data_IF_184115360492
#
_entry.id   IF_184115360492
#
_cell.length_a   1.000
_cell.length_b   1.000
_cell.length_c   1.000
_cell.angle_alpha   90.00
_cell.angle_beta   90.00
_cell.angle_gamma   90.00
#
_symmetry.space_group_name_H-M   'P 1'
#
loop_
_entity.id
_entity.type
_entity.pdbx_description
1 polymer ?
#
# COMPACT_ATOMS: atom_id res chain seq x y z
N UNK A 1 49.53 -17.69 22.86
CA UNK A 1 48.97 -16.44 22.14
C UNK A 1 49.83 -15.47 22.92
N UNK A 2 50.69 -14.78 22.31
CA UNK A 2 51.31 -13.09 23.16
C UNK A 2 50.32 -12.09 23.20
N UNK A 3 50.57 -10.82 23.91
CA UNK A 3 49.73 -10.27 24.04
C UNK A 3 49.94 -9.05 22.39
N UNK A 4 51.04 -9.40 21.97
CA UNK A 4 50.59 -8.38 20.51
C UNK A 4 49.73 -9.31 19.25
N UNK A 5 50.39 -10.64 19.38
CA UNK A 5 49.20 -11.61 18.26
C UNK A 5 47.39 -11.39 18.89
N UNK A 6 47.75 -11.09 20.41
CA UNK A 6 45.67 -10.60 20.92
C UNK A 6 45.64 -9.24 20.60
N UNK A 7 46.23 -8.35 20.42
CA UNK A 7 45.77 -7.02 19.86
C UNK A 7 45.76 -7.11 18.15
N UNK A 8 46.60 -7.53 17.75
CA UNK A 8 46.38 -7.93 16.21
C UNK A 8 45.32 -8.51 15.37
N UNK A 9 44.97 -9.24 16.54
CA UNK A 9 43.55 -10.12 15.78
C UNK A 9 42.15 -9.24 16.56
N UNK A 10 42.23 -8.33 17.16
CA UNK A 10 41.14 -7.50 17.91
C UNK A 10 41.52 -6.29 16.48
N UNK A 11 42.58 -5.72 16.93
CA UNK A 11 42.52 -4.89 15.54
C UNK A 11 41.84 -5.11 14.14
N UNK A 12 42.37 -6.59 13.54
CA UNK A 12 42.15 -6.96 12.32
C UNK A 12 40.51 -7.18 12.67
N UNK A 13 40.27 -7.73 13.77
CA UNK A 13 38.54 -7.78 13.53
C UNK A 13 37.93 -6.71 13.95
N UNK A 14 37.94 -5.18 14.83
CA UNK A 14 37.64 -4.11 14.80
C UNK A 14 37.53 -3.01 12.91
N UNK A 15 38.74 -4.18 12.44
CA UNK A 15 38.84 -3.29 10.93
C UNK A 15 37.80 -3.82 10.02
N UNK A 16 37.67 -5.11 10.40
CA UNK A 16 36.64 -5.62 9.34
C UNK A 16 34.71 -5.44 9.79
N UNK A 17 34.65 -5.11 11.12
CA UNK A 17 33.56 -4.63 11.48
C UNK A 17 33.24 -3.34 10.96
N UNK A 18 34.03 -2.41 10.93
CA UNK A 18 33.91 -0.89 10.49
C UNK A 18 33.70 -1.02 9.02
N UNK A 19 34.43 -2.08 8.37
CA UNK A 19 34.38 -1.79 6.87
C UNK A 19 32.84 -2.35 6.28
N UNK A 20 32.46 -3.27 7.07
CA UNK A 20 30.99 -3.86 6.99
C UNK A 20 29.71 -2.52 7.53
N UNK A 21 30.59 -2.06 8.24
CA UNK A 21 29.29 -1.16 9.17
C UNK A 21 29.60 0.50 7.56
N UNK A 22 30.79 0.70 7.47
CA UNK A 22 30.37 1.51 6.17
C UNK A 22 29.91 1.11 4.73
N UNK A 23 29.76 -0.14 4.18
CA UNK A 23 29.46 -0.19 3.50
C UNK A 23 27.94 -0.91 3.41
N UNK A 24 27.57 -1.01 4.83
CA UNK A 24 25.78 -0.74 4.97
C UNK A 24 25.56 1.35 5.08
N UNK A 25 26.42 1.55 5.13
CA UNK A 25 26.10 3.38 5.24
C UNK A 25 25.96 3.69 4.12
N UNK A 26 26.69 3.30 3.00
CA UNK A 26 26.48 3.66 1.58
C UNK A 26 25.07 3.22 1.21
N UNK A 27 24.76 2.01 1.07
CA UNK A 27 23.63 1.79 1.12
C UNK A 27 22.30 2.54 1.39
N UNK A 28 22.47 2.85 2.59
CA UNK A 28 21.29 3.86 3.16
C UNK A 28 21.70 5.16 2.62
N UNK A 29 22.85 5.74 2.28
CA UNK A 29 23.06 6.86 1.42
C UNK A 29 22.26 7.02 0.08
N UNK A 30 22.77 5.65 -0.58
CA UNK A 30 21.78 5.50 -2.24
C UNK A 30 20.22 5.18 -1.89
N UNK A 31 19.93 4.73 -0.87
CA UNK A 31 18.47 5.03 -0.61
C UNK A 31 17.45 6.09 -0.09
N UNK A 32 18.41 7.06 0.48
CA UNK A 32 17.63 8.70 1.08
C UNK A 32 18.13 9.21 -0.16
N UNK A 33 18.76 8.99 -1.14
CA UNK A 33 18.64 10.03 -2.50
C UNK A 33 17.50 9.35 -3.39
N UNK A 34 17.81 8.09 -3.84
CA UNK A 34 17.16 7.40 -4.87
C UNK A 34 15.23 6.92 -5.14
N UNK A 35 15.23 7.02 -3.25
CA UNK A 35 13.82 6.49 -2.73
C UNK A 35 13.49 7.82 -2.30
N UNK A 36 14.24 8.76 -1.69
CA UNK A 36 13.02 9.60 -0.37
C UNK A 36 13.92 11.25 -1.42
N UNK A 37 14.77 10.86 -2.00
CA UNK A 37 14.80 12.29 -2.31
C UNK A 37 15.58 13.31 -2.11
N UNK A 38 16.19 12.78 -0.74
CA UNK A 38 17.04 13.49 0.22
C UNK A 38 18.15 13.86 -0.48
N UNK A 39 18.61 14.62 -1.54
CA UNK A 39 19.49 15.05 -1.98
C UNK A 39 20.42 15.64 -0.60
N UNK A 40 21.97 15.42 -1.00
CA UNK A 40 22.95 16.41 -0.22
C UNK A 40 23.38 15.88 1.13
N UNK A 41 22.61 14.34 1.48
CA UNK A 41 23.21 13.77 2.34
C UNK A 41 24.34 12.99 2.59
N UNK A 42 25.32 13.41 2.54
CA UNK A 42 26.72 13.00 2.56
C UNK A 42 27.18 12.03 3.81
N UNK A 43 27.16 11.23 3.59
CA UNK A 43 28.34 10.14 4.62
C UNK A 43 29.68 10.79 4.94
N UNK A 44 29.88 10.96 6.28
CA UNK A 44 31.46 11.50 6.84
C UNK A 44 32.05 10.75 5.88
N UNK A 45 33.63 11.45 5.85
CA UNK A 45 34.51 10.85 5.63
C UNK A 45 34.87 9.88 6.72
N UNK A 46 35.82 9.01 6.40
CA UNK A 46 36.60 8.05 7.37
C UNK A 46 37.33 8.30 8.14
N UNK A 47 38.39 9.41 7.05
CA UNK A 47 39.59 9.84 7.94
C UNK A 47 39.41 11.47 8.56
N UNK A 48 38.40 11.33 8.66
CA UNK A 48 37.65 12.82 9.64
C UNK A 48 37.99 12.54 10.94
N UNK A 49 38.81 13.94 11.67
CA UNK A 49 39.49 14.17 13.05
C UNK A 49 37.63 14.27 13.87
N UNK A 50 37.14 13.20 13.84
CA UNK A 50 35.69 12.99 14.84
C UNK A 50 34.64 12.37 14.07
N UNK A 51 35.04 11.53 12.71
CA UNK A 51 34.44 10.46 12.06
C UNK A 51 32.93 10.12 12.90
N UNK A 52 33.46 9.67 14.42
CA UNK A 52 31.81 9.00 15.12
C UNK A 52 31.12 9.42 15.58
N UNK A 53 31.44 10.97 15.96
CA UNK A 53 30.56 12.38 15.96
C UNK A 53 29.89 13.13 15.16
N UNK A 54 30.44 12.60 13.78
CA UNK A 54 29.92 13.24 12.87
C UNK A 54 28.89 12.46 11.92
N UNK A 55 29.29 11.06 12.20
CA UNK A 55 28.10 9.69 11.87
C UNK A 55 27.23 9.69 12.60
N UNK A 56 27.29 10.16 14.00
CA UNK A 56 26.16 10.31 14.90
C UNK A 56 25.19 11.25 14.32
N UNK A 57 25.54 12.71 14.28
CA UNK A 57 25.31 13.69 14.11
C UNK A 57 24.61 13.24 12.29
N UNK A 58 25.19 13.12 11.24
CA UNK A 58 24.60 12.53 10.39
C UNK A 58 22.98 11.69 10.69
N UNK A 59 23.05 10.45 11.34
CA UNK A 59 22.02 9.78 11.88
C UNK A 59 21.01 10.00 12.37
N UNK A 60 21.54 11.35 13.06
CA UNK A 60 20.08 12.15 14.04
C UNK A 60 19.40 13.36 12.46
N UNK A 61 20.27 13.61 11.97
CA UNK A 61 19.53 14.64 10.46
C UNK A 61 19.03 13.68 9.38
N UNK A 62 19.40 12.29 9.68
CA UNK A 62 18.87 11.77 8.70
C UNK A 62 17.33 11.35 9.57
N UNK A 63 17.35 10.90 9.99
CA UNK A 63 16.16 10.77 11.23
C UNK A 63 15.40 11.95 11.14
N UNK A 64 15.55 13.38 11.20
CA UNK A 64 14.62 14.37 11.48
C UNK A 64 14.10 14.81 10.11
N UNK A 65 15.24 14.67 8.95
CA UNK A 65 14.94 14.71 7.60
C UNK A 65 13.63 13.73 6.84
N UNK A 66 13.73 12.47 7.30
CA UNK A 66 12.93 11.41 7.32
C UNK A 66 12.06 11.68 8.04
N UNK A 67 11.57 12.01 9.19
CA UNK A 67 10.72 11.73 9.82
C UNK A 67 9.63 13.34 9.48
N UNK A 68 10.37 14.26 8.99
CA UNK A 68 10.06 15.99 8.12
C UNK A 68 9.29 15.35 6.67
N UNK A 69 9.96 14.12 5.74
CA UNK A 69 9.26 13.62 4.48
C UNK A 69 8.42 12.77 5.18
N UNK A 70 8.29 11.73 6.27
CA UNK A 70 7.39 11.16 6.25
C UNK A 70 6.16 11.64 7.30
N UNK A 71 6.34 12.90 7.91
CA UNK A 71 5.19 13.65 8.39
C UNK A 71 4.39 13.81 7.38
N UNK A 72 4.59 14.52 5.92
CA UNK A 72 4.05 14.67 5.12
C UNK A 72 3.48 13.86 4.88
N UNK A 73 3.41 12.57 4.43
CA UNK A 73 2.57 11.35 4.07
C UNK A 73 2.01 10.99 5.36
N UNK A 74 0.84 11.60 4.92
CA UNK A 74 -0.70 11.08 5.74
C UNK A 74 -1.17 9.87 5.15
N UNK A 75 -1.91 8.80 5.95
CA UNK A 75 -2.29 8.10 5.89
C UNK A 75 -4.13 8.77 5.20
N UNK A 76 -4.57 8.25 4.74
CA UNK A 76 -5.54 8.62 3.94
C UNK A 76 -6.14 7.82 3.57
N UNK A 77 -8.19 7.64 3.99
CA UNK A 77 -8.74 6.66 3.72
C UNK A 77 -9.89 7.37 2.57
N UNK A 78 -9.45 6.48 1.59
CA UNK A 78 -10.50 6.59 0.38
C UNK A 78 -11.36 5.96 0.48
N UNK A 79 -12.50 6.32 -0.08
CA UNK A 79 -13.85 5.52 -0.31
C UNK A 79 -14.55 5.34 -1.69
N UNK A 80 -14.31 4.51 -2.45
CA UNK A 80 -14.29 4.30 -3.93
C UNK A 80 -15.74 3.81 -4.28
N UNK A 81 -16.65 4.22 -4.78
CA UNK A 81 -17.76 3.82 -5.11
C UNK A 81 -17.03 3.02 -6.36
N UNK A 82 -17.87 2.08 -6.83
CA UNK A 82 -17.25 1.18 -8.14
C UNK A 82 -18.84 1.34 -8.89
N UNK A 83 -20.08 1.24 -8.46
CA UNK A 83 -21.30 1.43 -9.56
C UNK A 83 -20.82 3.19 -10.34
N UNK A 84 -20.75 3.68 -9.31
CA UNK A 84 -21.33 5.35 -9.50
C UNK A 84 -19.72 6.14 -9.23
N UNK A 85 -20.05 7.51 -10.08
CA UNK A 85 -18.27 7.99 -10.08
C UNK A 85 -18.44 8.88 -8.41
N UNK A 86 -17.17 9.03 -8.31
CA UNK A 86 -17.09 9.75 -7.07
C UNK A 86 -17.54 11.12 -7.49
N UNK A 87 -17.86 12.06 -6.25
CA UNK A 87 -17.89 13.17 -6.27
C UNK A 87 -16.60 14.30 -5.94
N UNK A 88 -15.69 14.94 -6.89
CA UNK A 88 -14.52 15.77 -6.75
C UNK A 88 -15.49 17.03 -7.19
N UNK A 89 -15.72 17.92 -5.78
CA UNK A 89 -16.14 19.32 -6.32
C UNK A 89 -17.61 18.96 -7.03
N UNK A 90 -18.02 19.43 -7.93
CA UNK A 90 -18.87 19.57 -8.80
C UNK A 90 -18.93 18.35 -10.03
N UNK A 91 -18.13 17.94 -10.54
CA UNK A 91 -17.45 16.63 -10.98
C UNK A 91 -17.81 15.24 -10.67
N UNK A 92 -18.39 14.01 -11.19
CA UNK A 92 -18.72 12.80 -10.88
C UNK A 92 -16.99 11.95 -11.72
N UNK A 93 -16.32 11.90 -11.10
CA UNK A 93 -15.36 11.09 -11.47
C UNK A 93 -15.78 9.58 -11.15
N UNK A 94 -15.68 8.43 -12.89
CA UNK A 94 -16.33 7.21 -12.18
C UNK A 94 -15.25 6.36 -13.09
N UNK A 95 -15.14 5.17 -12.18
CA UNK A 95 -14.44 4.37 -12.26
C UNK A 95 -14.61 3.10 -13.40
N UNK A 96 -16.18 3.00 -13.40
CA UNK A 96 -16.80 2.61 -14.61
C UNK A 96 -17.23 3.48 -15.77
N UNK A 97 -17.62 3.15 -16.88
CA UNK A 97 -18.14 4.14 -18.00
C UNK A 97 -19.53 4.21 -17.85
N UNK A 98 -20.24 3.39 -17.59
CA UNK A 98 -21.55 2.83 -17.41
C UNK A 98 -22.26 2.16 -16.20
N UNK A 99 -23.37 2.20 -15.96
CA UNK A 99 -24.03 1.37 -15.02
C UNK A 99 -24.11 -0.11 -15.88
N UNK A 100 -24.55 -0.20 -16.66
CA UNK A 100 -24.88 -1.07 -17.58
C UNK A 100 -23.50 -2.41 -17.69
N UNK A 101 -22.23 -1.72 -17.78
CA UNK A 101 -20.92 -2.05 -17.60
C UNK A 101 -20.74 -3.06 -16.30
N UNK A 102 -21.13 -2.25 -14.95
CA UNK A 102 -20.90 -2.65 -13.92
C UNK A 102 -22.06 -4.05 -13.53
N UNK A 103 -23.20 -3.68 -14.11
CA UNK A 103 -24.25 -4.54 -13.60
C UNK A 103 -24.01 -5.83 -14.34
N UNK A 104 -23.68 -5.84 -15.57
CA UNK A 104 -22.97 -7.36 -16.58
C UNK A 104 -21.69 -7.95 -16.39
N UNK A 105 -20.88 -7.16 -15.35
CA UNK A 105 -19.57 -7.86 -14.69
C UNK A 105 -19.48 -8.08 -13.42
N UNK A 106 -20.67 -7.61 -12.64
CA UNK A 106 -21.14 -8.02 -10.72
C UNK A 106 -22.36 -9.65 -11.52
N UNK A 107 -22.76 -9.48 -12.19
CA UNK A 107 -23.06 -10.65 -12.66
C UNK A 107 -22.52 -11.72 -13.33
N UNK A 108 -21.36 -11.31 -14.13
CA UNK A 108 -20.79 -12.36 -14.39
C UNK A 108 -20.10 -12.84 -12.68
N UNK A 109 -19.57 -12.08 -11.88
CA UNK A 109 -18.95 -12.64 -10.54
C UNK A 109 -17.67 -12.16 -10.90
N UNK A 110 -16.99 -11.50 -11.96
CA UNK A 110 -15.30 -10.65 -11.47
C UNK A 110 -15.83 -8.85 -12.03
N UNK A 111 -15.17 -8.24 -10.98
CA UNK A 111 -15.26 -6.77 -11.87
C UNK A 111 -13.87 -6.26 -11.92
N UNK A 112 -13.82 -6.26 -13.35
CA UNK A 112 -12.36 -6.02 -13.87
C UNK A 112 -12.58 -3.93 -14.03
N UNK A 113 -11.27 -3.00 -13.42
CA UNK A 113 -11.52 -1.89 -13.46
C UNK A 113 -10.15 -1.28 -13.56
N UNK A 114 -10.21 0.23 -14.15
CA UNK A 114 -8.78 1.15 -13.59
C UNK A 114 -9.72 2.14 -12.54
N UNK A 115 -8.62 2.02 -11.86
CA UNK A 115 -8.42 3.78 -11.24
C UNK A 115 -8.18 4.80 -11.75
N UNK A 116 -9.34 5.91 -11.95
CA UNK A 116 -9.36 7.04 -12.40
C UNK A 116 -8.15 7.82 -11.58
N UNK A 117 -7.17 8.54 -12.59
CA UNK A 117 -5.64 8.99 -11.83
C UNK A 117 -6.31 10.24 -11.38
N UNK A 118 -7.96 10.88 -11.62
CA UNK A 118 -7.85 12.54 -11.66
C UNK A 118 -8.64 11.77 -9.60
N UNK A 119 -8.94 10.85 -9.17
CA UNK A 119 -9.34 10.12 -8.16
C UNK A 119 -7.65 10.73 -6.90
N UNK A 120 -6.50 11.05 -7.57
CA UNK A 120 -5.43 11.08 -6.66
C UNK A 120 -4.36 12.56 -7.22
N UNK A 121 -5.55 13.41 -8.08
CA UNK A 121 -4.99 14.19 -8.45
C UNK A 121 -4.38 15.50 -7.06
N UNK A 122 -5.30 15.51 -6.09
CA UNK A 122 -4.77 16.50 -4.55
C UNK A 122 -3.72 15.74 -4.00
N UNK A 123 -2.94 14.45 -4.35
CA UNK A 123 -2.12 13.94 -3.66
C UNK A 123 -0.66 14.11 -4.38
N UNK A 124 0.68 13.79 -3.99
CA UNK A 124 1.75 13.45 -3.67
C UNK A 124 2.58 12.07 -3.22
N UNK A 125 2.99 11.63 -4.18
CA UNK A 125 3.55 10.13 -3.60
C UNK A 125 2.71 9.19 -3.46
N UNK A 126 1.38 8.95 -3.78
CA UNK A 126 0.59 7.83 -3.09
C UNK A 126 0.63 6.67 -3.53
N UNK A 127 0.90 6.34 -1.94
CA UNK A 127 1.03 4.31 -1.88
C UNK A 127 0.09 4.07 -1.19
N UNK A 128 0.07 2.82 -1.83
CA UNK A 128 -1.17 1.79 -1.10
C UNK A 128 -0.52 1.25 0.09
N UNK A 129 -1.56 1.36 1.37
CA UNK A 129 -1.68 1.06 2.58
C UNK A 129 -2.30 -0.36 2.77
N UNK A 130 -3.65 -0.03 2.44
CA UNK A 130 -3.99 -0.97 2.25
C UNK A 130 -5.82 -1.07 1.15
N UNK A 131 -6.21 -2.45 1.38
CA UNK A 131 -7.88 -2.02 1.09
C UNK A 131 -9.15 -3.13 1.66
N UNK A 132 -9.95 -2.42 1.71
CA UNK A 132 -10.87 -2.97 2.08
C UNK A 132 -12.56 -2.56 1.19
N UNK A 133 -13.44 -3.69 1.32
CA UNK A 133 -14.51 -3.63 0.56
C UNK A 133 -15.24 -3.74 1.48
N UNK A 134 -16.34 -2.74 0.93
CA UNK A 134 -17.89 -2.69 1.44
C UNK A 134 -19.14 -3.19 0.81
N UNK A 135 -19.73 -3.62 1.10
CA UNK A 135 -20.76 -4.12 -0.06
C UNK A 135 -22.07 -3.73 0.26
N UNK A 136 -23.17 -3.18 -0.01
CA UNK A 136 -24.41 -2.62 0.13
C UNK A 136 -25.37 -3.76 -0.78
N UNK A 137 -26.21 -4.54 0.09
CA UNK A 137 -27.58 -5.52 0.03
C UNK A 137 -29.08 -4.69 -0.06
N UNK A 138 -29.49 -4.84 -0.60
CA UNK A 138 -31.18 -4.28 -0.59
C UNK A 138 -31.67 -6.04 0.25
N UNK A 139 -31.35 -7.24 0.12
CA UNK A 139 -31.75 -8.20 0.87
C UNK A 139 -30.97 -7.86 2.23
N UNK A 140 -31.77 -8.47 3.20
CA UNK A 140 -31.09 -8.75 4.65
C UNK A 140 -30.23 -9.96 4.21
N UNK A 141 -28.76 -9.58 5.06
CA UNK A 141 -27.97 -10.52 5.18
C UNK A 141 -27.59 -10.96 6.94
N UNK A 142 -27.77 -12.03 7.16
CA UNK A 142 -27.44 -12.15 8.41
C UNK A 142 -26.03 -12.22 9.08
N UNK A 143 -25.58 -11.88 10.18
CA UNK A 143 -24.43 -11.73 10.68
C UNK A 143 -23.37 -13.01 10.81
N UNK A 144 -23.57 -14.06 10.28
CA UNK A 144 -23.26 -14.84 10.69
C UNK A 144 -22.97 -15.28 9.03
N UNK A 145 -23.42 -14.40 8.01
CA UNK A 145 -22.79 -14.81 6.99
C UNK A 145 -21.77 -14.63 6.20
N UNK A 146 -20.45 -15.49 5.98
CA UNK A 146 -19.58 -15.16 5.78
C UNK A 146 -19.11 -15.21 3.85
N UNK A 147 -18.62 -14.14 3.58
CA UNK A 147 -18.73 -13.38 1.94
C UNK A 147 -16.81 -13.66 1.58
N UNK A 148 -16.43 -13.99 0.86
CA UNK A 148 -14.88 -14.43 0.44
C UNK A 148 -14.82 -12.83 -1.02
N UNK A 149 -14.33 -12.03 -0.71
CA UNK A 149 -14.16 -11.31 -2.15
C UNK A 149 -12.92 -11.06 -2.35
N UNK A 150 -12.05 -11.29 -3.73
CA UNK A 150 -10.52 -11.63 -3.78
C UNK A 150 -10.45 -10.68 -4.40
N UNK A 151 -9.72 -9.46 -3.73
CA UNK A 151 -8.89 -8.21 -5.05
C UNK A 151 -7.82 -8.57 -5.43
N UNK A 152 -7.66 -8.50 -6.89
CA UNK A 152 -5.80 -8.58 -7.31
C UNK A 152 -6.02 -7.11 -7.64
N UNK A 153 -4.17 -6.69 -6.74
CA UNK A 153 -3.83 -5.62 -7.07
C UNK A 153 -3.26 -5.68 -9.02
N UNK A 154 -3.25 -4.22 -9.10
CA UNK A 154 -2.36 -4.03 -10.51
C UNK A 154 -0.64 -5.13 -10.21
N UNK A 155 -0.17 -5.50 -11.41
CA UNK A 155 1.12 -6.27 -11.45
C UNK A 155 2.12 -4.84 -11.10
N UNK A 156 2.98 -5.31 -10.35
CA UNK A 156 3.91 -3.70 -10.10
C UNK A 156 5.06 -3.89 -11.56
N UNK A 157 5.33 -2.99 -12.14
CA UNK A 157 5.94 -2.70 -13.12
C UNK A 157 7.49 -1.94 -12.85
N UNK A 158 8.16 -2.47 -13.98
CA UNK A 158 9.64 -1.35 -13.47
C UNK A 158 9.27 -0.05 -14.52
N UNK A 159 10.64 0.66 -14.80
CA UNK A 159 10.75 1.87 -15.75
C UNK A 159 10.66 0.97 -17.74
N UNK A 160 11.07 -0.08 -17.78
CA UNK A 160 11.10 -1.21 -18.73
C UNK A 160 10.22 -1.99 -19.17
N UNK A 161 8.83 -2.09 -17.75
CA UNK A 161 7.78 -2.61 -18.01
C UNK A 161 7.83 -4.05 -17.45
N UNK A 162 9.02 -5.22 -17.12
CA UNK A 162 8.94 -5.67 -16.36
C UNK A 162 7.98 -6.06 -15.00
N UNK A 163 7.58 -6.98 -15.18
CA UNK A 163 7.09 -7.30 -13.61
C UNK A 163 7.57 -7.08 -12.35
N UNK A 164 7.94 -6.03 -11.62
CA UNK A 164 8.98 -6.26 -10.40
C UNK A 164 8.64 -7.51 -9.46
N UNK A 165 7.59 -6.88 -9.25
CA UNK A 165 6.72 -8.53 -8.21
C UNK A 165 5.21 -8.23 -8.26
N UNK A 166 4.67 -10.03 -8.09
CA UNK A 166 3.49 -10.17 -7.76
C UNK A 166 2.86 -10.35 -6.69
N UNK A 167 2.01 -9.05 -5.95
CA UNK A 167 1.90 -8.94 -4.44
C UNK A 167 0.45 -10.07 -4.71
N UNK A 168 0.66 -11.17 -3.69
CA UNK A 168 0.21 -12.36 -3.57
C UNK A 168 -1.22 -12.41 -3.61
N UNK A 169 -1.99 -13.28 -4.61
CA UNK A 169 -3.57 -13.18 -3.93
C UNK A 169 -4.14 -13.21 -3.11
N UNK A 170 -4.64 -12.48 -2.39
CA UNK A 170 -4.86 -12.72 -1.09
C UNK A 170 -6.71 -12.40 -0.97
N UNK A 171 -7.12 -13.10 0.08
CA UNK A 171 -8.48 -13.60 0.34
C UNK A 171 -8.97 -13.86 1.52
N UNK A 172 -10.17 -13.20 1.37
CA UNK A 172 -11.27 -13.33 2.89
C UNK A 172 -11.83 -12.30 3.39
N UNK A 173 -12.49 -11.34 2.88
CA UNK A 173 -12.94 -10.21 3.20
C UNK A 173 -14.44 -10.96 4.34
N UNK A 174 -14.33 -11.07 5.01
CA UNK A 174 -15.42 -11.67 6.40
C UNK A 174 -16.29 -10.49 6.34
N UNK A 175 -17.56 -10.57 5.99
CA UNK A 175 -18.29 -9.68 6.81
C UNK A 175 -19.08 -9.68 7.90
N UNK A 176 -18.94 -9.07 8.84
CA UNK A 176 -20.15 -8.77 10.14
C UNK A 176 -20.89 -7.79 9.86
N UNK A 177 -22.57 -8.36 10.14
CA UNK A 177 -23.61 -7.53 10.34
C UNK A 177 -23.84 -6.70 11.09
N UNK A 178 -23.80 -5.42 11.20
CA UNK A 178 -24.18 -4.71 12.31
C UNK A 178 -25.53 -3.54 11.82
N UNK A 179 -26.54 -4.51 12.23
CA UNK A 179 -27.99 -3.47 11.97
C UNK A 179 -28.70 -2.93 11.17
N UNK A 180 -29.84 -2.70 10.70
CA UNK A 180 -30.64 -3.03 9.22
C UNK A 180 -30.48 -1.29 8.89
N UNK A 181 -30.04 -0.95 7.67
CA UNK A 181 -29.68 0.45 7.00
C UNK A 181 -28.53 0.30 6.54
N UNK A 182 -28.01 -0.68 6.43
CA UNK A 182 -27.22 -1.57 4.74
C UNK A 182 -26.04 -0.50 4.19
N UNK A 183 -25.24 -0.49 5.48
CA UNK A 183 -23.00 -0.29 4.75
C UNK A 183 -22.86 -1.48 5.50
N UNK A 184 -22.38 -2.98 4.68
CA UNK A 184 -21.59 -3.80 5.54
C UNK A 184 -20.29 -3.56 5.31
N UNK A 185 -19.48 -3.35 6.11
CA UNK A 185 -17.91 -2.87 5.88
C UNK A 185 -16.81 -4.50 6.30
N UNK A 186 -16.20 -5.18 5.73
CA UNK A 186 -15.54 -6.56 6.47
C UNK A 186 -13.83 -5.53 6.58
N UNK A 187 -13.47 -5.36 8.04
CA UNK A 187 -12.20 -4.56 8.32
C UNK A 187 -11.41 -5.64 8.46
N UNK A 188 -10.34 -5.50 7.39
CA UNK A 188 -9.04 -5.82 7.23
C UNK A 188 -8.19 -4.42 7.28
N UNK A 189 -7.74 -4.05 7.74
CA UNK A 189 -6.33 -3.42 7.67
C UNK A 189 -5.21 -4.36 7.07
N UNK A 190 -4.94 -4.86 5.55
CA UNK A 190 -3.87 -5.58 5.15
C UNK A 190 -2.85 -4.63 4.92
N UNK A 191 -1.76 -4.53 5.85
CA UNK A 191 -0.95 -3.65 5.61
C UNK A 191 -0.30 -3.78 4.04
N UNK A 192 -0.33 -3.37 2.70
CA UNK A 192 0.00 -3.72 2.10
C UNK A 192 1.28 -2.49 1.55
N UNK A 193 2.45 -2.60 1.55
CA UNK A 193 3.39 -1.71 1.67
C UNK A 193 4.03 -1.22 0.23
N UNK A 194 3.86 0.11 0.32
CA UNK A 194 4.10 0.37 -0.70
C UNK A 194 3.81 0.11 -2.52
N UNK A 195 2.66 -0.33 -2.69
CA UNK A 195 2.14 -0.55 -3.76
C UNK A 195 1.43 0.21 -4.45
N UNK A 196 1.70 0.19 -6.02
CA UNK A 196 1.04 1.31 -7.17
C UNK A 196 -0.39 0.70 -7.56
N UNK A 197 -1.55 1.94 -7.18
CA UNK A 197 -2.12 2.05 -7.47
C UNK A 197 -2.53 2.23 -9.22
N UNK A 198 -1.47 2.15 -9.89
CA UNK A 198 -1.42 1.99 -11.23
C UNK A 198 -1.82 0.64 -12.12
N UNK A 199 -2.96 0.95 -12.93
CA UNK A 199 -3.28 -0.53 -13.95
C UNK A 199 -4.39 -0.96 -13.79
N UNK A 200 -4.57 -2.49 -14.22
CA UNK A 200 -5.32 -2.58 -13.89
C UNK A 200 -6.01 -3.60 -12.76
N UNK A 201 -7.18 -3.85 -12.27
CA UNK A 201 -7.63 -4.34 -11.04
C UNK A 201 -8.55 -4.96 -11.23
N UNK A 202 -8.64 -6.14 -10.48
CA UNK A 202 -9.65 -7.14 -10.65
C UNK A 202 -10.19 -7.17 -9.44
N UNK A 203 -11.84 -7.66 -9.45
CA UNK A 203 -11.92 -8.50 -8.30
C UNK A 203 -13.01 -9.31 -8.22
N UNK A 204 -12.87 -10.62 -7.84
CA UNK A 204 -14.12 -12.14 -7.55
C UNK A 204 -15.20 -11.51 -6.76
N UNK A 205 -16.21 -11.80 -7.21
CA UNK A 205 -17.19 -11.66 -6.41
C UNK A 205 -17.53 -13.62 -5.98
N UNK A 206 -17.77 -13.64 -4.73
CA UNK A 206 -18.02 -14.77 -4.28
C UNK A 206 -19.60 -15.27 -5.14
N UNK A 207 -19.33 -16.53 -5.62
CA UNK A 207 -20.80 -17.22 -6.61
C UNK A 207 -21.94 -17.38 -5.53
N UNK A 208 -21.24 -17.77 -3.91
CA UNK A 208 -22.61 -18.50 -3.14
C UNK A 208 -22.01 -18.14 -1.89
N UNK A 209 -22.45 -17.55 -0.90
CA UNK A 209 -22.39 -17.92 1.10
C UNK A 209 -22.00 -19.32 0.96
N UNK A 210 -21.12 -19.90 2.21
CA UNK A 210 -20.54 -21.02 2.11
C UNK A 210 -21.78 -21.51 3.38
N UNK A 211 -23.19 -20.75 3.52
CA UNK A 211 -23.80 -21.66 4.01
C UNK A 211 -25.45 -20.90 3.19
N UNK A 212 -25.52 -19.66 2.59
CA UNK A 212 -26.54 -19.59 1.99
C UNK A 212 -26.73 -19.76 0.66
N UNK A 213 -27.59 -20.37 0.10
CA UNK A 213 -27.91 -20.99 -1.78
C UNK A 213 -29.03 -19.99 -2.03
N UNK A 214 -29.26 -18.54 -1.64
CA UNK A 214 -29.75 -17.95 -2.32
C UNK A 214 -29.91 -16.65 -2.15
N UNK A 215 -28.49 -16.17 -1.75
CA UNK A 215 -27.72 -15.01 -2.04
C UNK A 215 -26.64 -15.11 -3.29
N UNK A 216 -26.77 -13.92 -4.39
CA UNK A 216 -25.84 -13.74 -5.30
C UNK A 216 -25.15 -12.40 -5.74
N UNK A 217 -24.18 -12.37 -6.30
CA UNK A 217 -23.25 -11.31 -6.48
C UNK A 217 -24.70 -10.24 -7.28
N UNK A 218 -25.64 -10.95 -8.12
CA UNK A 218 -26.35 -9.99 -8.34
C UNK A 218 -27.38 -9.26 -7.61
N UNK A 219 -27.14 -9.93 -6.46
CA UNK A 219 -28.08 -8.97 -5.32
C UNK A 219 -27.29 -7.98 -4.26
N UNK A 220 -26.33 -7.94 -4.93
CA UNK A 220 -25.24 -6.59 -4.24
C UNK A 220 -25.64 -5.67 -4.93
N UNK A 221 -26.23 -4.51 -4.29
CA UNK A 221 -26.66 -3.26 -4.86
C UNK A 221 -25.53 -2.53 -5.55
N UNK A 222 -24.54 -2.56 -4.29
CA UNK A 222 -24.01 -1.02 -4.60
C UNK A 222 -21.77 -1.77 -3.81
N UNK A 223 -21.01 -1.66 -4.65
CA UNK A 223 -19.96 -2.14 -3.92
C UNK A 223 -18.73 -0.72 -3.81
N UNK A 224 -18.13 -0.62 -2.85
CA UNK A 224 -17.43 0.36 -2.17
C UNK A 224 -15.76 -0.03 -2.52
N UNK A 225 -14.93 0.33 -2.40
CA UNK A 225 -13.58 0.10 -2.41
C UNK A 225 -12.97 0.95 -1.76
N UNK A 226 -12.32 0.76 -0.19
CA UNK A 226 -12.04 1.73 0.52
C UNK A 226 -9.85 1.42 0.65
N UNK A 227 -9.59 2.44 -0.21
CA UNK A 227 -8.14 1.91 0.04
C UNK A 227 -7.56 3.35 0.97
N UNK A 228 -6.48 2.39 2.07
CA UNK A 228 -5.90 3.06 2.86
C UNK A 228 -4.47 3.44 2.01
N UNK A 229 -4.27 4.94 2.24
CA UNK A 229 -3.26 5.50 0.76
C UNK A 229 -2.37 6.04 1.72
N UNK A 230 -1.22 6.03 1.82
CA UNK A 230 0.12 7.06 2.24
C UNK A 230 0.14 8.07 1.14
N UNK A 231 -0.13 9.26 1.33
CA UNK A 231 0.35 10.37 0.25
C UNK A 231 0.36 11.00 0.69
N UNK A 232 1.08 12.58 0.60
CA UNK A 232 1.69 13.75 0.74
C UNK A 232 0.34 14.94 -0.38
N UNK A 233 -0.75 15.30 0.77
CA UNK A 233 -1.17 16.45 0.10
C UNK A 233 -0.94 17.91 -0.70
N UNK A 234 -0.83 18.25 -1.50
CA UNK A 234 -0.47 19.25 -2.82
C UNK A 234 -1.08 20.28 -2.17
#
# INVERSE_FOLDING_TARGET
>A
MNLADRFNNIKRQFTIEFQQAYAKLRSVSIGLKEVYKLNGMKIPDIDDSGYLDELYSFAQKVNVRLDEVLQFEQEVLISIPLRYGYYKGNDHIKVYSDDASFVAQRNAGELNFKLPEELFSDFKNVKLRGVKVSVRWDKAVQASDRWNFRVTLPKQKDAQGETIWEIPDYHTVGLMANNPGYVYSATRDLSIYNASLDGEWSMRLPKKSSRLTELKAADMKDIWLELLISARTI
#
